data_IF_366566083323
#
_entry.id   IF_366566083323
#
_cell.length_a   1.000
_cell.length_b   1.000
_cell.length_c   1.000
_cell.angle_alpha   90.00
_cell.angle_beta   90.00
_cell.angle_gamma   90.00
#
_symmetry.space_group_name_H-M   'P 1'
#
loop_
_entity.id
_entity.type
_entity.pdbx_description
1 polymer ?
#
# COMPACT_ATOMS: atom_id res chain seq x y z
N UNK A 1 64.41 -16.58 11.06
CA UNK A 1 63.03 -17.30 10.23
C UNK A 1 62.63 -17.77 11.18
N UNK A 2 61.94 -16.76 12.34
CA UNK A 2 60.38 -17.82 13.29
C UNK A 2 59.32 -18.31 12.60
N UNK A 3 58.67 -19.49 12.28
CA UNK A 3 57.81 -19.63 11.64
C UNK A 3 56.79 -19.37 12.91
N UNK A 4 55.54 -18.78 12.58
CA UNK A 4 54.61 -18.87 13.69
C UNK A 4 53.94 -20.12 14.01
N UNK A 5 53.40 -20.21 15.56
CA UNK A 5 52.85 -21.71 15.85
C UNK A 5 51.81 -22.10 14.99
N UNK A 6 51.49 -23.34 15.12
CA UNK A 6 50.36 -23.76 14.30
C UNK A 6 48.93 -23.21 14.97
N UNK A 7 48.12 -22.35 14.42
CA UNK A 7 47.49 -21.97 15.33
C UNK A 7 46.41 -22.86 15.36
N UNK A 8 45.90 -23.24 16.78
CA UNK A 8 45.13 -23.69 17.81
C UNK A 8 43.71 -23.93 17.36
N UNK A 9 42.90 -25.05 17.36
CA UNK A 9 41.62 -24.85 16.80
C UNK A 9 40.85 -23.78 17.82
N UNK A 10 41.32 -23.21 18.58
CA UNK A 10 40.58 -21.92 19.28
C UNK A 10 40.73 -20.60 18.60
N UNK A 11 42.23 -20.49 17.71
CA UNK A 11 42.02 -19.04 17.09
C UNK A 11 41.15 -19.77 15.77
N UNK A 12 41.07 -20.57 15.37
CA UNK A 12 40.43 -20.61 13.80
C UNK A 12 38.84 -20.38 14.13
N UNK A 13 38.20 -20.66 15.48
CA UNK A 13 37.25 -20.12 15.89
C UNK A 13 36.50 -19.15 16.23
N UNK A 14 38.04 -18.14 16.83
CA UNK A 14 38.06 -16.87 17.00
C UNK A 14 37.56 -16.15 15.78
N UNK A 15 38.45 -16.77 14.42
CA UNK A 15 38.26 -15.98 13.21
C UNK A 15 37.34 -15.91 12.37
N UNK A 16 36.66 -17.38 12.40
CA UNK A 16 35.41 -17.71 12.03
C UNK A 16 34.25 -16.77 12.98
N UNK A 17 34.32 -16.75 13.67
CA UNK A 17 33.39 -15.79 14.71
C UNK A 17 33.61 -14.01 14.40
N UNK A 18 34.47 -13.65 13.61
CA UNK A 18 35.48 -12.74 13.72
C UNK A 18 34.57 -12.82 12.18
N UNK A 19 34.56 -13.27 11.09
CA UNK A 19 34.46 -13.17 9.79
C UNK A 19 32.68 -13.46 9.66
N UNK A 20 31.50 -14.24 10.20
CA UNK A 20 30.37 -14.20 10.86
C UNK A 20 29.98 -12.50 11.50
N UNK A 21 30.70 -12.17 12.47
CA UNK A 21 30.04 -11.38 12.62
C UNK A 21 30.37 -10.00 11.37
N UNK A 22 31.50 -9.79 10.51
CA UNK A 22 31.92 -8.73 9.64
C UNK A 22 31.07 -9.13 8.77
N UNK A 23 30.50 -10.58 8.36
CA UNK A 23 29.42 -10.30 7.14
C UNK A 23 27.71 -10.27 7.71
N UNK A 24 27.69 -10.78 8.85
CA UNK A 24 26.44 -9.77 9.58
C UNK A 24 26.40 -8.28 9.24
N UNK A 25 27.40 -7.47 9.68
CA UNK A 25 27.75 -6.38 9.37
C UNK A 25 27.58 -5.91 8.09
N UNK A 26 28.06 -6.32 7.19
CA UNK A 26 27.94 -6.27 5.69
C UNK A 26 26.24 -6.44 5.05
N UNK A 27 25.40 -7.72 5.49
CA UNK A 27 24.18 -7.67 5.41
C UNK A 27 22.98 -6.62 5.96
N UNK A 28 23.74 -6.03 7.29
CA UNK A 28 22.77 -4.95 8.05
C UNK A 28 22.98 -4.26 7.29
N UNK A 29 24.13 -3.73 6.70
CA UNK A 29 24.50 -2.49 6.15
C UNK A 29 23.84 -2.12 4.52
N UNK A 30 23.83 -3.99 4.26
CA UNK A 30 23.23 -3.54 2.40
C UNK A 30 21.27 -3.34 2.50
N UNK A 31 21.04 -4.35 4.09
CA UNK A 31 19.47 -4.14 4.15
C UNK A 31 19.21 -2.93 4.01
N UNK A 32 20.50 -1.85 5.06
CA UNK A 32 19.59 -0.25 4.94
C UNK A 32 19.82 -0.04 4.26
N UNK A 33 20.66 -0.29 2.85
CA UNK A 33 20.73 0.48 1.99
C UNK A 33 19.64 0.34 0.82
N UNK A 34 19.30 -0.97 1.20
CA UNK A 34 18.09 -1.22 0.20
C UNK A 34 16.70 -0.74 0.54
N UNK A 35 16.57 -1.03 1.67
CA UNK A 35 15.51 -0.31 2.91
C UNK A 35 15.04 0.89 2.23
N UNK A 36 16.35 2.43 2.26
CA UNK A 36 16.62 3.54 1.98
C UNK A 36 15.87 3.72 0.82
N UNK A 37 16.53 3.05 -0.28
CA UNK A 37 15.93 2.72 -1.84
C UNK A 37 14.84 2.35 -1.78
N UNK A 38 14.39 1.33 -1.57
CA UNK A 38 13.01 1.00 -1.39
C UNK A 38 11.69 2.15 -0.82
N UNK A 39 12.16 2.47 0.23
CA UNK A 39 11.45 3.68 0.98
C UNK A 39 11.69 5.08 0.01
N UNK A 40 12.53 5.71 -0.41
CA UNK A 40 12.33 6.91 -1.40
C UNK A 40 12.06 6.39 -2.95
N UNK A 41 11.91 5.06 -3.28
CA UNK A 41 11.06 4.72 -4.40
C UNK A 41 9.78 4.79 -4.03
N UNK A 42 9.12 4.25 -2.71
CA UNK A 42 7.50 4.28 -2.41
C UNK A 42 7.48 5.89 -2.41
N UNK A 43 8.19 6.69 -1.92
CA UNK A 43 7.72 8.09 -1.47
C UNK A 43 7.58 9.10 -2.97
N UNK A 44 8.93 8.64 -4.21
CA UNK A 44 8.48 9.16 -5.34
C UNK A 44 6.95 8.24 -6.27
N UNK A 45 6.85 7.51 -5.96
CA UNK A 45 5.77 7.00 -6.37
C UNK A 45 4.52 7.39 -5.75
N UNK A 46 4.09 7.64 -4.43
CA UNK A 46 3.32 8.61 -3.81
C UNK A 46 3.11 9.79 -4.17
N UNK A 47 4.29 10.18 -4.28
CA UNK A 47 4.25 12.04 -5.33
C UNK A 47 3.79 11.84 -6.35
N UNK A 48 4.30 11.13 -7.47
CA UNK A 48 3.94 11.01 -8.36
C UNK A 48 1.77 10.67 -8.83
N UNK A 49 1.71 9.71 -7.84
CA UNK A 49 0.52 9.22 -7.63
C UNK A 49 -0.51 10.79 -7.35
N UNK A 50 0.06 11.63 -5.89
CA UNK A 50 -0.51 12.82 -5.50
C UNK A 50 -0.71 13.70 -6.79
N UNK A 51 0.43 13.89 -7.39
CA UNK A 51 0.49 14.97 -8.89
C UNK A 51 -0.30 14.23 -9.95
N UNK A 52 -0.69 13.09 -10.48
CA UNK A 52 -1.81 12.45 -10.99
C UNK A 52 -2.93 13.35 -10.47
N UNK A 53 -3.52 12.93 -9.09
CA UNK A 53 -4.53 12.95 -9.07
C UNK A 53 -5.34 14.20 -9.07
N UNK A 54 -4.44 15.11 -8.65
CA UNK A 54 -4.09 16.34 -8.86
C UNK A 54 -4.52 17.08 -10.19
N UNK A 55 -3.80 16.37 -11.31
CA UNK A 55 -3.80 16.89 -12.32
C UNK A 55 -5.37 16.35 -13.58
N UNK A 56 -5.82 14.74 -12.77
CA UNK A 56 -7.06 14.35 -13.23
C UNK A 56 -8.00 15.48 -12.92
N UNK A 57 -8.12 16.12 -11.30
CA UNK A 57 -9.75 16.40 -10.79
C UNK A 57 -9.16 17.63 -11.67
N UNK A 58 -7.89 18.68 -12.14
CA UNK A 58 -8.55 19.77 -12.50
C UNK A 58 -8.69 20.21 -14.33
N UNK A 59 -7.98 18.87 -14.93
CA UNK A 59 -9.06 18.27 -16.14
C UNK A 59 -10.09 17.30 -16.48
N UNK A 60 -10.75 17.13 -15.04
CA UNK A 60 -11.80 17.04 -15.04
C UNK A 60 -13.45 18.02 -14.88
N UNK A 61 -12.65 18.90 -13.92
CA UNK A 61 -13.23 19.66 -14.39
C UNK A 61 -13.09 20.72 -15.30
N UNK A 62 -11.96 21.26 -16.29
CA UNK A 62 -12.10 21.39 -17.42
C UNK A 62 -13.11 20.89 -18.27
N UNK A 63 -12.96 19.48 -18.61
CA UNK A 63 -13.95 19.11 -19.13
C UNK A 63 -15.36 19.27 -18.88
N UNK A 64 -15.75 19.09 -17.73
CA UNK A 64 -17.19 19.17 -16.65
C UNK A 64 -17.32 20.74 -17.73
N UNK A 65 -16.67 21.75 -17.58
CA UNK A 65 -16.99 23.33 -18.05
C UNK A 65 -16.78 23.23 -19.66
N UNK A 66 -16.02 22.34 -20.24
CA UNK A 66 -16.56 21.97 -21.91
C UNK A 66 -17.65 21.60 -22.11
N UNK A 67 -17.98 20.29 -21.52
CA UNK A 67 -19.36 19.73 -21.51
C UNK A 67 -20.60 20.16 -21.08
N UNK A 68 -20.28 21.08 -20.27
CA UNK A 68 -21.89 21.90 -19.69
C UNK A 68 -22.02 23.12 -21.14
N UNK A 69 -20.61 23.88 -21.39
CA UNK A 69 -20.66 24.66 -22.52
C UNK A 69 -21.47 23.74 -24.36
N UNK A 70 -20.88 22.80 -24.63
CA UNK A 70 -21.36 22.27 -25.35
C UNK A 70 -22.95 21.76 -24.85
N UNK A 71 -23.41 21.27 -24.04
CA UNK A 71 -24.92 21.19 -24.03
C UNK A 71 -25.55 22.30 -24.09
N UNK A 72 -25.03 23.85 -23.53
CA UNK A 72 -25.67 25.10 -23.83
C UNK A 72 -25.92 25.05 -25.16
N UNK A 73 -25.19 24.75 -26.02
CA UNK A 73 -25.52 24.91 -27.20
C UNK A 73 -26.60 24.57 -28.08
N UNK A 74 -27.06 22.82 -27.38
CA UNK A 74 -28.06 22.60 -27.85
C UNK A 74 -29.26 22.84 -26.93
N UNK A 75 -29.43 23.09 -25.47
CA UNK A 75 -30.55 23.67 -24.74
C UNK A 75 -31.00 24.88 -24.47
N UNK A 76 -29.73 25.97 -25.49
CA UNK A 76 -29.72 27.03 -25.91
C UNK A 76 -29.79 28.00 -24.45
N UNK A 77 -29.39 27.46 -23.23
CA UNK A 77 -29.52 27.81 -21.56
C UNK A 77 -28.36 27.32 -20.78
N UNK A 78 -27.51 28.34 -20.33
CA UNK A 78 -26.55 27.98 -19.61
C UNK A 78 -26.63 27.12 -18.76
N UNK A 79 -27.93 27.70 -17.41
CA UNK A 79 -28.28 27.25 -16.02
C UNK A 79 -28.57 25.96 -16.51
N UNK A 80 -29.80 25.47 -17.74
CA UNK A 80 -30.51 24.39 -18.09
C UNK A 80 -29.14 23.37 -18.61
N UNK A 81 -28.45 23.80 -19.34
CA UNK A 81 -27.24 23.14 -19.39
C UNK A 81 -26.39 22.61 -17.72
N UNK A 82 -26.01 23.17 -17.32
CA UNK A 82 -25.05 23.10 -15.62
C UNK A 82 -26.18 21.68 -15.17
N UNK A 83 -27.67 22.72 -15.00
CA UNK A 83 -28.16 21.67 -14.18
C UNK A 83 -28.43 20.27 -14.52
N UNK A 84 -28.78 20.00 -15.68
CA UNK A 84 -28.42 18.50 -16.77
C UNK A 84 -27.15 17.95 -16.00
N UNK A 85 -25.76 18.76 -16.35
CA UNK A 85 -24.85 17.66 -15.71
C UNK A 85 -24.15 17.92 -14.96
N UNK A 86 -24.53 18.63 -14.06
CA UNK A 86 -24.85 18.10 -12.93
C UNK A 86 -25.18 17.29 -12.37
N UNK A 87 -26.60 17.06 -12.60
CA UNK A 87 -27.71 16.46 -12.00
C UNK A 87 -27.00 14.80 -12.47
N UNK A 88 -26.46 14.54 -13.90
CA UNK A 88 -25.90 13.25 -14.47
C UNK A 88 -24.70 12.90 -13.54
N UNK A 89 -23.37 14.13 -13.25
CA UNK A 89 -22.70 13.80 -12.52
C UNK A 89 -23.07 13.22 -10.96
N UNK A 90 -23.88 13.98 -10.65
CA UNK A 90 -24.45 13.51 -9.13
C UNK A 90 -24.86 12.32 -8.85
N UNK A 91 -25.67 11.75 -9.74
CA UNK A 91 -26.45 10.16 -10.03
C UNK A 91 -25.26 9.56 -10.07
N UNK A 92 -24.32 9.84 -10.64
CA UNK A 92 -23.43 9.15 -11.08
C UNK A 92 -22.54 8.46 -10.11
N UNK A 93 -21.82 9.64 -9.36
CA UNK A 93 -21.68 9.79 -7.72
C UNK A 93 -22.13 9.20 -6.61
N UNK A 94 -23.71 9.29 -6.62
CA UNK A 94 -24.36 8.64 -5.74
C UNK A 94 -24.69 7.06 -6.07
N UNK A 95 -24.24 6.61 -7.05
CA UNK A 95 -24.18 4.99 -7.53
C UNK A 95 -22.31 4.76 -6.85
N UNK A 96 -21.82 5.65 -7.72
CA UNK A 96 -20.40 4.86 -6.80
C UNK A 96 -20.04 5.24 -5.45
N UNK A 97 -20.84 6.02 -4.89
CA UNK A 97 -20.58 6.04 -3.43
C UNK A 97 -21.41 5.03 -3.21
N UNK A 98 -22.32 4.21 -3.01
CA UNK A 98 -23.07 3.31 -2.23
C UNK A 98 -22.15 2.16 -2.85
N UNK A 99 -21.50 1.94 -3.98
CA UNK A 99 -21.14 1.13 -4.27
C UNK A 99 -19.95 0.57 -3.88
N UNK A 100 -19.32 1.85 -3.40
CA UNK A 100 -18.32 2.21 -2.93
C UNK A 100 -18.19 1.63 -1.35
N UNK A 101 -18.86 2.13 -0.49
CA UNK A 101 -19.55 1.93 0.58
C UNK A 101 -20.00 0.42 0.82
N UNK A 102 -20.42 -0.36 0.05
CA UNK A 102 -21.10 -1.38 -0.17
C UNK A 102 -19.36 -2.64 0.09
N UNK A 103 -18.47 -2.27 -1.04
CA UNK A 103 -17.37 -2.62 -0.97
C UNK A 103 -16.47 -2.49 -0.04
N UNK A 104 -16.67 -1.65 0.56
CA UNK A 104 -15.69 -1.58 2.17
C UNK A 104 -16.98 -1.84 3.12
N UNK A 105 -17.88 -2.31 3.58
CA UNK A 105 -18.71 -3.06 4.48
C UNK A 105 -17.89 -3.77 5.12
N UNK A 106 -17.85 -3.49 6.09
CA UNK A 106 -16.99 -5.02 7.39
C UNK A 106 -17.72 -6.49 7.45
N UNK A 107 -18.71 -6.86 6.59
CA UNK A 107 -19.05 -8.16 6.07
C UNK A 107 -18.22 -8.64 4.94
N UNK A 108 -17.54 -7.81 4.09
CA UNK A 108 -16.82 -8.19 2.76
C UNK A 108 -15.40 -8.32 3.49
N UNK A 109 -15.09 -7.40 4.40
CA UNK A 109 -13.77 -7.11 4.87
C UNK A 109 -12.92 -8.38 6.40
N UNK A 110 -14.30 -8.82 6.48
CA UNK A 110 -14.04 -9.73 8.00
C UNK A 110 -13.49 -11.28 7.42
N UNK A 111 -12.58 -11.91 7.67
CA UNK A 111 -12.37 -13.00 6.87
C UNK A 111 -12.73 -13.68 7.66
N UNK A 112 -14.06 -14.56 7.14
CA UNK A 112 -15.29 -15.45 7.35
C UNK A 112 -13.95 -16.90 7.53
N UNK A 113 -13.43 -16.85 6.85
CA UNK A 113 -12.37 -18.06 7.35
C UNK A 113 -11.57 -18.31 8.42
N UNK A 114 -10.95 -17.39 8.27
CA UNK A 114 -9.77 -17.24 9.31
C UNK A 114 -9.78 -16.84 11.02
N UNK A 115 -11.23 -16.57 11.01
CA UNK A 115 -11.73 -15.80 12.53
C UNK A 115 -11.94 -17.35 12.70
N UNK A 116 -13.11 -18.33 11.89
CA UNK A 116 -13.15 -19.66 12.37
C UNK A 116 -12.01 -20.31 12.69
N UNK A 117 -11.54 -20.48 12.17
CA UNK A 117 -10.32 -21.48 12.36
C UNK A 117 -8.99 -20.49 13.69
N UNK A 118 -8.76 -19.55 13.56
CA UNK A 118 -8.18 -19.11 15.01
C UNK A 118 -8.98 -19.05 16.19
N UNK A 119 -10.38 -19.37 15.71
CA UNK A 119 -11.15 -19.85 17.38
C UNK A 119 -11.31 -21.37 17.82
N UNK A 120 -11.27 -21.73 16.31
CA UNK A 120 -10.99 -23.42 16.43
C UNK A 120 -9.84 -23.73 17.68
N UNK A 121 -8.54 -23.04 16.85
CA UNK A 121 -7.20 -23.44 17.43
C UNK A 121 -6.88 -22.99 18.93
N UNK A 122 -7.57 -21.53 19.47
CA UNK A 122 -7.53 -21.01 20.55
C UNK A 122 -8.69 -22.09 21.41
N UNK A 123 -9.80 -22.93 21.13
CA UNK A 123 -10.51 -23.55 21.32
C UNK A 123 -9.40 -24.91 22.05
N UNK A 124 -9.25 -25.46 21.20
CA UNK A 124 -7.95 -26.82 20.78
C UNK A 124 -6.92 -26.43 21.92
N UNK A 125 -7.08 -24.92 22.09
CA UNK A 125 -5.26 -25.36 23.17
C UNK A 125 -5.97 -24.79 24.58
N UNK A 126 -6.94 -24.08 24.60
CA UNK A 126 -7.79 -24.45 25.75
C UNK A 126 -8.14 -25.44 26.59
N UNK A 127 -8.64 -26.46 25.67
CA UNK A 127 -9.05 -27.54 25.93
C UNK A 127 -7.40 -28.53 26.67
N UNK A 128 -6.37 -28.10 25.92
CA UNK A 128 -4.77 -29.16 26.29
C UNK A 128 -4.60 -27.97 27.90
N UNK A 129 -5.08 -27.40 28.04
CA UNK A 129 -4.24 -26.77 29.46
C UNK A 129 -5.49 -26.71 30.31
N UNK A 130 -6.61 -27.38 30.23
CA UNK A 130 -7.83 -27.54 31.53
C UNK A 130 -7.81 -28.84 31.42
N UNK A 131 -7.31 -30.00 31.00
CA UNK A 131 -7.60 -31.10 31.50
C UNK A 131 -6.59 -31.77 31.52
#
# INVERSE_FOLDING_TARGET
MSNPPPGSIQGLIGDALRETGDLARKEIALFRTEMVSNVRTLFIGLAMMVAAAVFAVVSLLVLIGAFVKFVATLVHSDWLAALIVGGVLLLVAVILGVVGARAMSLSNLAPTRTSRQVRQDARALSERVSG
#
